data_IF_388836696158
#
_entry.id   IF_388836696158
#
_cell.length_a   1.000
_cell.length_b   1.000
_cell.length_c   1.000
_cell.angle_alpha   90.00
_cell.angle_beta   90.00
_cell.angle_gamma   90.00
#
_symmetry.space_group_name_H-M   'P 1'
#
loop_
_entity.id
_entity.type
_entity.pdbx_description
1 polymer ?
#
# COMPACT_ATOMS: atom_id res chain seq x y z
N UNK A 1 -12.40 25.07 -2.32
CA UNK A 1 -12.94 24.15 -0.88
C UNK A 1 -11.55 23.89 -0.98
N UNK A 2 -10.69 23.79 0.41
CA UNK A 2 -8.68 23.62 0.02
C UNK A 2 -8.89 22.54 0.04
N UNK A 3 -8.03 22.19 -0.93
CA UNK A 3 -7.76 20.44 -1.45
C UNK A 3 -6.61 19.95 -0.19
N UNK A 4 -7.24 19.12 0.33
CA UNK A 4 -6.06 18.03 1.47
C UNK A 4 -5.29 17.48 0.51
N UNK A 5 -4.28 17.98 -0.15
CA UNK A 5 -2.97 17.34 -0.77
C UNK A 5 -2.44 17.16 0.18
N UNK A 6 -2.55 16.16 1.29
CA UNK A 6 -1.32 15.27 2.03
C UNK A 6 -0.33 15.31 0.86
N UNK A 7 0.53 15.63 1.56
CA UNK A 7 1.98 15.30 0.55
C UNK A 7 2.88 14.00 1.27
N UNK A 8 2.27 12.80 0.10
CA UNK A 8 2.98 11.55 -0.03
C UNK A 8 3.95 12.33 0.22
N UNK A 9 4.87 13.01 1.49
CA UNK A 9 6.63 12.77 1.89
C UNK A 9 6.84 11.58 1.80
N UNK A 10 8.30 11.02 1.17
CA UNK A 10 8.36 9.79 1.63
C UNK A 10 9.04 9.92 2.93
N UNK A 11 8.01 8.78 3.77
CA UNK A 11 8.30 8.61 5.48
C UNK A 11 10.04 8.10 5.28
N UNK A 12 10.99 8.91 6.16
CA UNK A 12 12.17 8.32 5.57
C UNK A 12 12.74 7.18 6.02
N UNK A 13 13.38 6.09 4.95
CA UNK A 13 13.29 5.02 5.45
C UNK A 13 14.13 4.64 6.71
N UNK A 14 13.42 4.67 7.46
CA UNK A 14 13.73 4.33 9.20
C UNK A 14 14.15 2.89 8.73
N UNK A 15 15.23 2.35 9.03
CA UNK A 15 16.35 1.49 9.41
C UNK A 15 15.65 1.36 11.16
N UNK A 16 14.21 1.16 10.60
CA UNK A 16 13.28 0.12 11.52
C UNK A 16 14.18 -0.80 11.86
N UNK A 17 15.03 -0.79 12.58
CA UNK A 17 15.01 -1.95 13.76
C UNK A 17 13.75 -2.73 13.76
N UNK A 18 13.50 -4.01 12.67
CA UNK A 18 12.69 -4.71 12.96
C UNK A 18 12.65 -5.19 13.99
N UNK A 19 11.67 -5.20 15.45
CA UNK A 19 11.26 -5.61 16.16
C UNK A 19 11.41 -7.44 15.74
N UNK A 20 12.60 -8.04 15.93
CA UNK A 20 13.02 -9.52 15.88
C UNK A 20 11.95 -9.85 16.36
N UNK A 21 11.07 -10.74 15.99
CA UNK A 21 9.78 -11.36 15.81
C UNK A 21 10.38 -12.72 16.08
N UNK A 22 10.04 -13.37 17.58
CA UNK A 22 10.76 -14.46 17.67
C UNK A 22 9.76 -16.07 17.41
N UNK A 23 9.86 -17.10 17.46
CA UNK A 23 8.90 -17.84 17.47
C UNK A 23 8.60 -18.23 18.08
N UNK A 24 7.08 -18.65 18.45
CA UNK A 24 6.58 -18.63 19.87
C UNK A 24 6.65 -20.54 20.15
N UNK A 25 6.83 -21.13 19.55
CA UNK A 25 7.50 -22.61 19.32
C UNK A 25 8.98 -22.73 19.72
N UNK A 26 9.82 -21.87 18.74
CA UNK A 26 11.26 -21.79 18.80
C UNK A 26 11.71 -20.38 19.22
N UNK A 27 12.02 -20.32 20.59
CA UNK A 27 12.32 -18.92 21.17
C UNK A 27 13.62 -18.75 21.00
N UNK A 28 14.63 -19.11 20.37
CA UNK A 28 15.49 -18.70 20.08
C UNK A 28 15.79 -18.72 18.81
N UNK A 29 15.11 -18.94 17.85
CA UNK A 29 14.68 -18.66 16.28
C UNK A 29 13.86 -17.45 15.92
N UNK A 30 14.40 -16.59 14.95
CA UNK A 30 13.77 -15.53 14.42
C UNK A 30 13.00 -15.92 13.16
N UNK A 31 11.89 -15.32 13.02
CA UNK A 31 10.99 -15.28 12.03
C UNK A 31 11.39 -14.74 10.89
N UNK A 32 11.38 -14.95 9.69
CA UNK A 32 12.40 -14.89 8.93
C UNK A 32 11.62 -15.23 7.33
N UNK A 33 10.85 -15.94 7.95
CA UNK A 33 10.21 -17.02 6.65
C UNK A 33 8.57 -16.84 6.72
N UNK A 34 8.20 -16.87 5.59
CA UNK A 34 7.01 -16.35 5.04
C UNK A 34 6.11 -17.71 4.82
N UNK A 35 5.05 -18.48 5.24
CA UNK A 35 4.85 -19.69 4.43
C UNK A 35 3.66 -19.20 3.73
N UNK A 36 3.83 -19.93 2.21
CA UNK A 36 3.05 -19.08 1.23
C UNK A 36 1.58 -20.50 1.35
N UNK A 37 1.76 -21.61 1.81
CA UNK A 37 0.71 -22.74 2.06
C UNK A 37 -0.26 -22.34 3.05
N UNK A 38 0.38 -21.31 4.09
CA UNK A 38 -0.44 -21.27 5.37
C UNK A 38 -0.57 -19.39 5.83
N UNK A 39 -0.31 -19.00 5.24
CA UNK A 39 -0.33 -17.61 4.77
C UNK A 39 -0.17 -16.71 6.45
N UNK A 40 1.25 -17.28 6.69
CA UNK A 40 1.70 -16.91 8.21
C UNK A 40 3.00 -17.25 8.27
N UNK A 41 3.60 -16.19 8.85
CA UNK A 41 4.74 -15.94 9.40
C UNK A 41 5.54 -17.33 9.99
N UNK A 42 6.69 -17.33 9.76
CA UNK A 42 7.50 -18.58 10.64
C UNK A 42 8.86 -18.74 10.61
N UNK A 43 9.54 -19.67 11.51
CA UNK A 43 11.39 -19.72 11.23
C UNK A 43 11.55 -20.98 10.86
N UNK A 44 13.04 -20.85 10.58
CA UNK A 44 13.76 -22.19 10.21
C UNK A 44 13.47 -23.35 10.76
N UNK A 45 13.28 -23.48 12.19
CA UNK A 45 12.79 -24.59 12.49
C UNK A 45 11.64 -25.52 12.36
N UNK A 46 10.43 -24.50 12.53
CA UNK A 46 9.10 -24.82 12.10
C UNK A 46 9.02 -25.24 10.56
N UNK A 47 10.40 -24.22 9.73
CA UNK A 47 10.38 -24.88 8.27
C UNK A 47 11.13 -25.92 8.03
N UNK A 48 12.04 -26.36 9.01
CA UNK A 48 13.00 -27.88 8.01
C UNK A 48 12.65 -28.62 8.77
N UNK A 49 11.78 -29.05 10.32
CA UNK A 49 11.72 -30.02 11.13
C UNK A 49 9.84 -30.15 11.27
N UNK A 50 9.89 -28.72 11.90
CA UNK A 50 8.17 -28.41 12.07
C UNK A 50 6.87 -28.79 11.25
N UNK A 51 5.80 -27.97 11.40
CA UNK A 51 4.59 -28.15 11.17
C UNK A 51 4.84 -27.49 9.31
N UNK A 52 5.55 -26.78 8.95
CA UNK A 52 5.65 -26.39 7.92
C UNK A 52 6.70 -27.19 6.76
N UNK A 53 7.22 -28.15 7.13
CA UNK A 53 7.89 -28.68 6.35
C UNK A 53 7.87 -28.95 4.80
N UNK A 54 6.26 -29.45 4.76
CA UNK A 54 5.90 -29.76 3.44
C UNK A 54 5.35 -28.36 2.86
N UNK A 55 5.20 -27.13 3.49
CA UNK A 55 4.66 -26.06 3.05
C UNK A 55 5.89 -25.41 1.77
N UNK A 56 4.88 -24.73 1.04
CA UNK A 56 5.67 -23.84 0.28
C UNK A 56 6.48 -22.29 0.89
N UNK A 57 7.14 -21.70 1.11
CA UNK A 57 7.85 -20.90 1.71
C UNK A 57 8.45 -19.87 0.89
N UNK A 58 8.54 -18.62 0.97
CA UNK A 58 10.02 -17.52 0.95
C UNK A 58 10.23 -16.60 1.55
N UNK A 59 11.41 -16.10 1.94
CA UNK A 59 11.70 -15.15 2.40
C UNK A 59 11.02 -14.18 3.03
N UNK A 60 10.52 -14.04 4.34
CA UNK A 60 9.45 -13.18 4.68
C UNK A 60 9.87 -11.25 4.57
N UNK A 61 11.51 -11.23 3.91
CA UNK A 61 11.56 -9.74 3.37
C UNK A 61 10.74 -9.40 1.98
N UNK A 62 11.34 -10.73 1.16
CA UNK A 62 10.82 -10.81 -0.26
C UNK A 62 9.48 -10.83 -0.58
N UNK A 63 8.38 -10.92 0.40
CA UNK A 63 7.18 -11.09 0.08
C UNK A 63 6.13 -10.12 1.05
N UNK A 64 6.99 -9.42 2.00
CA UNK A 64 6.88 -7.88 2.68
C UNK A 64 6.82 -6.66 1.54
N UNK A 65 8.42 -7.02 0.71
CA UNK A 65 8.73 -5.77 -0.28
C UNK A 65 7.97 -5.42 -1.34
N UNK A 66 7.34 -6.98 -1.96
CA UNK A 66 6.45 -6.63 -3.03
C UNK A 66 5.31 -6.57 -2.92
N UNK A 67 4.84 -7.09 -1.23
CA UNK A 67 3.39 -6.63 -1.53
C UNK A 67 3.63 -4.80 -0.54
N UNK A 68 4.26 -4.71 -0.40
CA UNK A 68 4.45 -3.43 -0.32
C UNK A 68 4.66 -1.94 -1.16
N UNK A 69 5.31 -2.87 -2.39
CA UNK A 69 5.34 -2.29 -3.60
C UNK A 69 4.26 -2.25 -4.15
N UNK A 70 3.51 -3.36 -4.60
CA UNK A 70 2.17 -3.69 -4.85
C UNK A 70 1.14 -2.93 -4.42
N UNK A 71 0.95 -2.31 -3.06
CA UNK A 71 0.33 -1.48 -2.21
C UNK A 71 0.59 -0.18 -2.68
N UNK A 72 1.81 0.06 -3.07
CA UNK A 72 1.91 1.43 -3.53
C UNK A 72 1.77 1.91 -4.64
N UNK A 73 1.63 1.03 -5.67
CA UNK A 73 1.44 1.40 -7.14
C UNK A 73 -0.07 1.24 -6.84
N UNK A 74 -0.72 0.31 -6.14
CA UNK A 74 -2.35 0.55 -6.63
C UNK A 74 -2.68 1.88 -5.67
N UNK A 75 -1.68 1.78 -4.75
CA UNK A 75 -2.09 3.86 -4.20
C UNK A 75 -1.80 4.54 -5.34
N UNK A 76 -0.59 4.66 -6.27
CA UNK A 76 -0.60 5.74 -6.98
C UNK A 76 -1.63 5.55 -8.50
N UNK A 77 -2.31 4.54 -8.50
CA UNK A 77 -3.29 4.28 -9.55
C UNK A 77 -4.77 5.26 -8.97
N UNK A 78 -5.10 4.68 -7.78
CA UNK A 78 -6.06 5.66 -7.21
C UNK A 78 -5.82 7.15 -7.17
N UNK A 79 -4.64 7.32 -6.45
CA UNK A 79 -4.95 9.37 -7.38
C UNK A 79 -4.78 9.65 -8.49
N UNK A 80 -3.99 8.90 -9.21
CA UNK A 80 -4.45 9.16 -10.62
C UNK A 80 -5.48 9.31 -11.02
N UNK A 81 -6.63 8.70 -10.63
CA UNK A 81 -7.75 8.45 -10.80
C UNK A 81 -8.40 9.40 -9.74
N UNK A 82 -8.24 9.95 -9.32
CA UNK A 82 -8.87 11.15 -8.60
C UNK A 82 -8.11 12.67 -9.02
N UNK A 83 -7.73 12.07 -9.38
CA UNK A 83 -6.80 13.54 -10.49
C UNK A 83 -7.45 13.89 -11.56
N UNK A 84 -7.75 12.93 -12.46
CA UNK A 84 -8.43 12.76 -13.52
C UNK A 84 -10.39 13.25 -13.06
N UNK A 85 -10.55 12.75 -11.84
CA UNK A 85 -12.13 12.99 -11.52
C UNK A 85 -12.02 14.71 -11.70
N UNK A 86 -11.15 15.11 -10.69
CA UNK A 86 -11.04 16.02 -10.42
C UNK A 86 -10.80 17.32 -11.28
N UNK A 87 -10.28 16.85 -12.21
CA UNK A 87 -10.10 17.56 -13.45
C UNK A 87 -11.79 17.94 -14.22
N UNK A 88 -11.99 16.58 -14.16
CA UNK A 88 -13.67 16.66 -15.01
C UNK A 88 -14.77 17.61 -14.24
N UNK A 89 -14.52 17.18 -12.75
CA UNK A 89 -15.56 18.29 -12.20
C UNK A 89 -14.76 20.02 -12.74
N UNK A 90 -13.76 20.02 -12.24
CA UNK A 90 -13.45 21.27 -12.74
C UNK A 90 -14.23 22.10 -14.17
N UNK A 91 -13.83 21.45 -14.93
CA UNK A 91 -14.45 21.04 -16.24
C UNK A 91 -15.74 21.56 -16.50
N UNK A 92 -16.67 20.63 -15.71
CA UNK A 92 -17.72 20.64 -15.66
C UNK A 92 -18.32 21.99 -14.90
N UNK A 93 -17.56 22.28 -13.69
CA UNK A 93 -18.06 23.94 -12.98
C UNK A 93 -17.44 25.34 -14.31
N UNK A 94 -16.41 25.18 -15.28
CA UNK A 94 -16.31 26.18 -15.47
C UNK A 94 -17.29 26.18 -17.18
N UNK A 95 -18.05 25.14 -17.65
CA UNK A 95 -19.09 24.88 -18.57
C UNK A 95 -20.56 25.63 -18.17
N UNK A 96 -20.78 25.10 -16.56
CA UNK A 96 -21.91 25.64 -15.96
C UNK A 96 -21.91 27.73 -15.85
N UNK A 97 -20.71 27.75 -15.57
CA UNK A 97 -20.28 29.31 -15.52
C UNK A 97 -20.49 30.32 -16.61
N UNK A 98 -19.72 29.35 -17.85
CA UNK A 98 -19.86 29.96 -18.94
C UNK A 98 -21.73 30.07 -19.79
N UNK A 99 -22.52 29.31 -19.37
CA UNK A 99 -23.58 29.12 -19.51
C UNK A 99 -24.46 30.54 -19.05
N UNK A 100 -24.07 30.40 -17.34
CA UNK A 100 -25.14 31.33 -16.72
C UNK A 100 -24.82 32.99 -16.91
N UNK A 101 -23.52 33.28 -17.42
CA UNK A 101 -22.72 34.50 -18.02
C UNK A 101 -23.56 34.60 -19.27
N UNK A 102 -23.41 33.58 -20.12
CA UNK A 102 -24.02 33.82 -21.70
C UNK A 102 -26.18 34.07 -21.41
N UNK A 103 -26.79 33.55 -20.41
CA UNK A 103 -28.01 33.96 -20.15
C UNK A 103 -28.40 35.68 -19.64
N UNK A 104 -27.57 36.26 -18.84
CA UNK A 104 -27.36 37.05 -18.78
C UNK A 104 -27.79 38.38 -19.87
N UNK A 105 -29.37 38.96 -20.13
CA UNK A 105 -29.50 39.90 -20.86
C UNK A 105 -28.52 41.34 -21.36
N UNK A 106 -28.33 41.86 -22.10
CA UNK A 106 -27.41 43.00 -22.58
C UNK A 106 -28.53 44.50 -21.82
N UNK A 107 -27.75 45.02 -20.36
CA UNK A 107 -28.25 46.34 -20.16
C UNK A 107 -27.90 47.51 -20.77
#
# INVERSE_FOLDING_TARGET
MSGISMPLHPLPEQQQQQQQLMCEEHKEERINIYCLSCETPTCSMCKVFGAHKDCEVAPLQSVYKRQKTELSDGIAILVAGNDRMQAIISQMEDICRNIEVRAEPPR
#
